data_IF_826093918722
#
_entry.id   IF_826093918722
#
_cell.length_a   1.000
_cell.length_b   1.000
_cell.length_c   1.000
_cell.angle_alpha   90.00
_cell.angle_beta   90.00
_cell.angle_gamma   90.00
#
_symmetry.space_group_name_H-M   'P 1'
#
loop_
_entity.id
_entity.type
_entity.pdbx_description
1 polymer ?
#
# COMPACT_ATOMS: atom_id res chain seq x y z
N UNK A 1 -10.48 6.07 1.23
CA UNK A 1 -10.51 4.64 1.28
C UNK A 1 -10.13 3.66 2.29
N UNK A 2 -10.71 3.17 3.02
CA UNK A 2 -9.69 2.12 4.01
C UNK A 2 -9.52 0.41 3.53
N UNK A 3 -8.23 0.45 3.71
CA UNK A 3 -7.69 -1.12 3.67
C UNK A 3 -8.05 -2.05 4.51
N UNK A 4 -8.61 -3.08 4.38
CA UNK A 4 -8.75 -4.23 5.12
C UNK A 4 -8.08 -5.65 5.42
N UNK A 5 -7.07 -6.06 6.18
CA UNK A 5 -7.24 -7.31 6.18
C UNK A 5 -7.61 -8.51 6.60
N UNK A 6 -7.56 -9.84 6.26
CA UNK A 6 -8.55 -11.19 6.35
C UNK A 6 -8.75 -11.15 7.50
N UNK A 7 -8.44 -10.79 8.35
CA UNK A 7 -8.19 -11.12 9.89
C UNK A 7 -9.14 -10.13 10.56
N UNK A 8 -9.85 -9.40 9.99
CA UNK A 8 -10.43 -7.95 10.35
C UNK A 8 -12.24 -8.52 10.63
N UNK A 9 -12.15 -9.89 9.91
CA UNK A 9 -13.71 -9.85 9.73
C UNK A 9 -14.79 -10.07 11.37
N UNK A 10 -15.90 -9.75 10.76
CA UNK A 10 -17.00 -10.29 12.30
C UNK A 10 -17.20 -11.45 12.10
N UNK A 11 -16.89 -12.79 12.84
CA UNK A 11 -16.91 -14.06 13.32
C UNK A 11 -18.01 -14.18 13.84
N UNK A 12 -18.68 -13.65 14.78
CA UNK A 12 -19.45 -13.25 16.07
C UNK A 12 -19.31 -14.55 16.80
N UNK A 13 -17.60 -14.57 17.38
CA UNK A 13 -17.39 -15.30 18.04
C UNK A 13 -17.26 -16.94 17.77
N UNK A 14 -17.15 -17.06 16.85
CA UNK A 14 -16.76 -18.17 16.09
C UNK A 14 -15.55 -18.55 15.79
N UNK A 15 -15.34 -19.52 15.50
CA UNK A 15 -13.48 -19.93 14.73
C UNK A 15 -13.91 -20.22 13.56
N UNK A 16 -13.56 -19.22 12.55
CA UNK A 16 -13.09 -19.66 10.97
C UNK A 16 -11.84 -19.30 10.51
N UNK A 17 -11.52 -20.31 9.52
CA UNK A 17 -10.66 -20.30 9.61
C UNK A 17 -10.18 -19.44 7.88
N UNK A 18 -8.89 -19.25 7.43
CA UNK A 18 -8.41 -18.51 7.04
C UNK A 18 -8.83 -18.75 5.53
N UNK A 19 -9.07 -20.23 4.92
CA UNK A 19 -9.43 -20.86 3.86
C UNK A 19 -10.99 -20.97 4.11
N UNK A 20 -11.94 -20.26 4.73
CA UNK A 20 -13.65 -20.40 5.37
C UNK A 20 -13.91 -18.99 5.19
N UNK A 21 -13.16 -17.88 5.18
CA UNK A 21 -13.90 -16.38 5.39
C UNK A 21 -14.36 -16.44 3.78
N UNK A 22 -15.84 -15.48 4.22
CA UNK A 22 -16.96 -14.81 3.22
C UNK A 22 -16.96 -13.57 3.03
N UNK A 23 -17.47 -12.92 2.79
CA UNK A 23 -18.32 -11.46 1.82
C UNK A 23 -19.10 -11.44 3.24
N UNK A 24 -19.63 -11.94 3.66
CA UNK A 24 -20.73 -12.07 5.63
C UNK A 24 -20.13 -11.87 6.64
N UNK A 25 -18.70 -12.08 6.69
CA UNK A 25 -17.91 -11.68 8.09
C UNK A 25 -17.11 -10.28 7.95
N UNK A 26 -17.46 -9.26 6.46
CA UNK A 26 -17.01 -7.95 6.30
C UNK A 26 -17.94 -7.46 6.14
N UNK A 27 -19.34 -8.01 6.36
CA UNK A 27 -20.51 -6.69 6.10
C UNK A 27 -20.93 -5.64 7.28
N UNK A 28 -20.32 -6.34 8.14
CA UNK A 28 -19.96 -4.28 9.38
C UNK A 28 -19.27 -3.39 8.37
N UNK A 29 -18.11 -3.94 8.36
CA UNK A 29 -17.25 -2.95 7.51
C UNK A 29 -17.72 -2.16 6.05
N UNK A 30 -18.45 -3.31 5.20
CA UNK A 30 -19.42 -2.44 4.00
C UNK A 30 -19.96 -2.05 4.71
N UNK A 31 -21.06 -1.71 5.60
CA UNK A 31 -22.43 -0.78 6.20
C UNK A 31 -21.67 0.10 6.86
N UNK A 32 -20.51 -0.03 7.44
CA UNK A 32 -20.08 1.32 8.15
C UNK A 32 -19.45 2.38 7.12
N UNK A 33 -18.78 1.75 5.74
CA UNK A 33 -18.24 2.33 4.98
C UNK A 33 -18.82 3.55 4.08
N UNK A 34 -20.53 2.53 3.61
CA UNK A 34 -21.54 3.32 3.05
C UNK A 34 -22.06 4.34 3.91
N UNK A 35 -22.27 4.27 5.28
CA UNK A 35 -22.76 5.08 6.35
C UNK A 35 -21.92 6.29 6.14
N UNK A 36 -20.87 6.62 6.32
CA UNK A 36 -19.31 7.23 5.87
C UNK A 36 -19.11 7.52 4.86
N UNK A 37 -19.51 7.55 3.70
CA UNK A 37 -18.89 7.52 2.08
C UNK A 37 -17.60 7.15 2.17
N UNK A 38 -17.30 5.70 2.43
CA UNK A 38 -16.33 5.52 2.38
C UNK A 38 -15.70 4.27 1.65
N UNK A 39 -14.64 4.25 0.99
CA UNK A 39 -14.62 2.98 0.05
C UNK A 39 -13.64 1.84 0.68
N UNK A 40 -13.59 0.74 0.47
CA UNK A 40 -12.35 -0.29 1.09
C UNK A 40 -12.11 -0.94 0.15
N UNK A 41 -10.71 -1.10 0.39
CA UNK A 41 -9.52 -2.02 -0.14
C UNK A 41 -9.36 -2.97 0.87
N UNK A 42 -8.73 -4.19 0.06
CA UNK A 42 -8.65 -5.74 1.12
C UNK A 42 -7.24 -6.04 0.82
N UNK A 43 -6.93 -6.99 2.03
CA UNK A 43 -5.01 -7.81 1.55
C UNK A 43 -5.51 -9.01 2.35
N UNK A 44 -5.29 -9.84 1.53
CA UNK A 44 -5.00 -11.37 2.09
C UNK A 44 -4.05 -11.16 2.98
N UNK A 45 -4.27 -12.03 3.91
CA UNK A 45 -3.10 -12.55 4.76
C UNK A 45 -2.77 -13.50 5.26
N UNK A 46 -1.42 -14.07 4.63
CA UNK A 46 -0.83 -15.34 4.80
C UNK A 46 0.19 -15.47 5.80
N UNK A 47 0.45 -14.57 6.61
CA UNK A 47 1.30 -14.79 8.40
C UNK A 47 0.48 -14.65 9.09
N UNK A 48 0.86 -15.35 10.57
CA UNK A 48 0.60 -15.22 11.51
C UNK A 48 -0.56 -16.21 11.29
N UNK A 49 -0.18 -17.81 10.79
CA UNK A 49 -0.95 -18.74 10.79
C UNK A 49 -0.26 -20.23 11.11
N UNK A 50 -0.55 -21.52 11.46
CA UNK A 50 0.31 -22.28 12.17
C UNK A 50 0.82 -23.17 10.60
N UNK A 51 -0.11 -22.99 9.30
CA UNK A 51 0.41 -23.21 7.97
C UNK A 51 1.11 -22.47 7.12
N UNK A 52 1.65 -21.07 7.84
CA UNK A 52 2.04 -19.61 6.93
C UNK A 52 3.68 -20.28 6.76
N UNK A 53 4.23 -21.16 8.30
CA UNK A 53 5.98 -21.38 8.07
C UNK A 53 6.77 -20.44 7.46
N UNK A 54 8.09 -21.33 6.70
CA UNK A 54 8.55 -20.20 5.61
C UNK A 54 8.38 -19.54 4.41
N UNK A 55 6.87 -20.65 3.81
CA UNK A 55 6.39 -20.22 2.70
C UNK A 55 4.68 -20.89 2.62
N UNK A 56 4.16 -20.15 2.11
CA UNK A 56 2.91 -20.11 2.15
C UNK A 56 2.60 -20.66 0.25
N UNK A 57 2.21 -19.65 -0.67
CA UNK A 57 1.88 -19.93 -2.08
C UNK A 57 2.80 -20.64 -2.88
N UNK A 58 4.34 -20.20 -2.39
CA UNK A 58 5.75 -21.22 -3.24
C UNK A 58 5.96 -22.38 -2.14
N UNK A 59 5.07 -23.05 -1.48
CA UNK A 59 5.38 -24.09 -0.28
C UNK A 59 5.70 -25.53 -1.33
N UNK A 60 6.07 -26.36 -0.77
CA UNK A 60 6.55 -27.71 -1.60
C UNK A 60 5.44 -28.47 -0.85
N UNK A 61 4.79 -28.41 -0.02
CA UNK A 61 3.82 -28.83 0.69
C UNK A 61 2.35 -28.77 -0.38
N UNK A 62 1.59 -29.52 -1.40
CA UNK A 62 0.92 -29.38 -1.72
C UNK A 62 -0.84 -28.62 -1.00
N UNK A 63 -0.75 -29.44 -0.15
CA UNK A 63 -1.96 -29.09 1.20
C UNK A 63 -1.85 -27.87 1.83
N UNK A 64 -0.54 -27.32 1.94
CA UNK A 64 -0.37 -26.19 2.34
C UNK A 64 -0.84 -25.07 0.69
N UNK A 65 -0.26 -25.23 0.11
CA UNK A 65 -0.41 -24.11 -1.11
C UNK A 65 -2.15 -24.34 -1.35
N UNK A 66 -2.67 -25.52 -1.21
CA UNK A 66 -4.08 -25.20 -1.76
C UNK A 66 -4.46 -24.35 -0.91
N UNK A 67 -4.49 -24.50 0.37
CA UNK A 67 -5.03 -23.90 1.70
C UNK A 67 -5.01 -22.22 1.21
N UNK A 68 -3.87 -21.84 0.61
CA UNK A 68 -3.37 -20.26 0.74
C UNK A 68 -4.08 -20.03 -0.67
N UNK A 69 -4.18 -20.73 -1.55
CA UNK A 69 -4.55 -20.70 -2.95
C UNK A 69 -6.38 -19.62 -2.68
N UNK A 70 -6.59 -21.35 -1.39
CA UNK A 70 -8.91 -20.85 -1.21
C UNK A 70 -8.63 -19.75 -0.67
N UNK A 71 -7.74 -18.94 0.38
CA UNK A 71 -7.98 -18.26 1.07
C UNK A 71 -7.82 -16.75 0.30
N UNK A 72 -6.69 -17.24 -0.68
CA UNK A 72 -6.60 -16.04 -1.58
C UNK A 72 -7.66 -15.72 -2.85
N UNK A 73 -8.36 -16.66 -2.99
CA UNK A 73 -9.64 -16.28 -3.37
C UNK A 73 -10.65 -16.34 -3.03
N UNK A 74 -11.19 -16.44 -2.17
CA UNK A 74 -12.12 -16.06 -1.12
C UNK A 74 -11.56 -14.60 -0.65
N UNK A 75 -10.09 -14.05 -0.31
CA UNK A 75 -9.77 -12.65 -0.37
C UNK A 75 -10.66 -11.94 -1.48
N UNK A 76 -10.10 -12.39 -2.95
CA UNK A 76 -10.45 -11.63 -3.58
C UNK A 76 -12.26 -11.65 -3.87
N UNK A 77 -12.64 -12.38 -3.90
CA UNK A 77 -14.49 -12.55 -3.62
C UNK A 77 -14.82 -11.75 -2.19
N UNK A 78 -14.41 -11.61 -1.55
CA UNK A 78 -14.97 -10.66 -0.60
C UNK A 78 -14.46 -9.16 -1.01
N UNK A 79 -13.28 -8.79 -1.69
CA UNK A 79 -12.89 -7.33 -2.12
C UNK A 79 -13.72 -7.17 -2.90
N UNK A 80 -14.75 -8.43 -3.88
CA UNK A 80 -15.14 -8.07 -5.57
C UNK A 80 -16.44 -7.37 -4.61
N UNK A 81 -17.46 -8.25 -3.86
CA UNK A 81 -18.46 -7.78 -2.92
C UNK A 81 -18.58 -6.33 -2.72
N UNK A 82 -17.20 -5.72 -1.55
CA UNK A 82 -16.87 -4.58 -1.49
C UNK A 82 -17.32 -3.84 -2.54
N UNK A 83 -16.48 -3.69 -3.85
CA UNK A 83 -16.58 -3.50 -4.83
C UNK A 83 -18.25 -2.76 -5.29
N UNK A 84 -18.25 -4.01 -5.24
CA UNK A 84 -20.17 -4.29 -5.77
C UNK A 84 -20.96 -3.57 -5.19
N UNK A 85 -20.95 -3.59 -3.77
CA UNK A 85 -21.63 -2.90 -2.89
C UNK A 85 -21.16 -1.60 -2.47
N UNK A 86 -20.56 -1.22 -2.99
CA UNK A 86 -20.04 0.44 -2.79
C UNK A 86 -20.19 1.05 -3.97
N UNK A 87 -20.14 0.43 -5.41
CA UNK A 87 -20.34 0.83 -6.50
C UNK A 87 -19.29 1.70 -7.01
N UNK A 88 -18.01 0.56 -7.01
CA UNK A 88 -16.55 1.12 -6.65
C UNK A 88 -15.68 -0.28 -6.95
N UNK A 89 -14.38 -0.41 -7.57
CA UNK A 89 -13.34 -1.23 -7.70
C UNK A 89 -12.71 -1.31 -6.56
N UNK A 90 -12.61 -2.49 -5.52
CA UNK A 90 -11.44 -2.20 -4.76
C UNK A 90 -10.20 -3.44 -5.39
N UNK A 91 -9.68 -2.24 -4.01
CA UNK A 91 -8.21 -2.61 -4.61
C UNK A 91 -7.97 -4.16 -3.65
N UNK A 92 -7.19 -5.25 -4.49
CA UNK A 92 -7.16 -6.26 -3.19
C UNK A 92 -5.59 -6.56 -3.45
N UNK A 93 -4.52 -5.92 -2.45
CA UNK A 93 -2.93 -6.46 -2.77
C UNK A 93 -3.09 -7.94 -1.90
N UNK A 94 -2.06 -8.66 -2.63
CA UNK A 94 -1.49 -9.81 -2.31
C UNK A 94 0.19 -10.13 -1.98
N UNK A 95 0.38 -10.10 -0.36
CA UNK A 95 1.39 -9.76 -0.31
C UNK A 95 1.65 -11.37 0.49
N UNK A 96 2.98 -11.91 0.28
CA UNK A 96 3.69 -12.90 0.63
C UNK A 96 5.24 -12.62 1.47
N UNK A 97 4.90 -13.60 2.84
CA UNK A 97 6.26 -13.59 3.00
C UNK A 97 7.02 -14.66 2.44
N UNK A 98 6.79 -15.55 2.14
CA UNK A 98 7.30 -16.80 1.32
C UNK A 98 9.13 -16.43 0.83
N UNK A 99 9.86 -17.15 1.70
CA UNK A 99 11.34 -16.66 1.50
C UNK A 99 12.12 -18.05 2.37
N UNK A 100 13.63 -17.74 2.26
CA UNK A 100 14.59 -18.35 2.92
C UNK A 100 15.81 -17.39 4.18
N UNK A 101 15.72 -18.04 4.88
CA UNK A 101 16.92 -17.07 6.29
C UNK A 101 18.49 -17.66 5.01
N UNK A 102 18.10 -19.03 4.87
CA UNK A 102 19.55 -19.77 4.57
C UNK A 102 19.59 -19.79 3.29
N UNK A 103 20.77 -20.19 2.49
CA UNK A 103 20.96 -20.30 1.38
C UNK A 103 20.00 -21.36 0.69
N UNK A 104 19.38 -21.07 -0.35
CA UNK A 104 18.22 -21.97 -1.44
C UNK A 104 18.71 -22.44 -2.51
N UNK A 105 18.82 -23.74 -2.30
CA UNK A 105 19.35 -24.13 -3.96
C UNK A 105 18.48 -23.90 -4.79
N UNK A 106 17.32 -24.16 -4.37
CA UNK A 106 16.05 -24.85 -5.83
C UNK A 106 15.27 -22.99 -5.92
N UNK A 107 16.09 -22.21 -6.12
CA UNK A 107 15.07 -21.06 -6.47
C UNK A 107 13.89 -21.12 -7.48
N UNK A 108 14.28 -21.67 -8.58
CA UNK A 108 13.44 -21.63 -9.66
C UNK A 108 12.21 -22.30 -9.31
N UNK A 109 12.46 -23.29 -8.33
CA UNK A 109 11.07 -24.35 -8.33
C UNK A 109 10.26 -23.65 -7.51
N UNK A 110 10.50 -22.82 -6.22
CA UNK A 110 10.12 -22.24 -5.34
C UNK A 110 8.97 -20.43 -5.99
N UNK A 111 9.37 -20.50 -7.20
CA UNK A 111 9.09 -19.51 -7.97
C UNK A 111 8.40 -20.01 -8.87
N UNK A 112 8.67 -21.26 -9.33
CA UNK A 112 7.65 -22.15 -10.48
C UNK A 112 6.17 -22.17 -9.66
N UNK A 113 6.53 -22.92 -8.17
CA UNK A 113 5.20 -23.11 -7.36
C UNK A 113 4.39 -21.89 -7.25
N UNK A 114 4.75 -20.62 -6.64
CA UNK A 114 4.43 -19.14 -6.67
C UNK A 114 3.46 -18.93 -8.13
N UNK A 115 4.17 -18.79 -9.03
CA UNK A 115 3.09 -18.67 -10.53
C UNK A 115 2.24 -19.76 -10.53
N UNK A 116 2.75 -21.03 -10.42
CA UNK A 116 1.28 -21.83 -10.37
C UNK A 116 -0.03 -21.30 -9.29
N UNK A 117 0.28 -21.14 -8.32
CA UNK A 117 -0.60 -20.71 -7.14
C UNK A 117 -1.19 -19.30 -7.57
N UNK A 118 -0.34 -18.33 -8.16
CA UNK A 118 -1.03 -17.00 -8.72
C UNK A 118 -1.70 -17.57 -9.81
N UNK A 119 -1.48 -18.15 -10.90
CA UNK A 119 -2.10 -18.41 -12.27
C UNK A 119 -3.93 -19.24 -11.86
N UNK A 120 -3.69 -19.93 -10.57
CA UNK A 120 -4.76 -20.56 -10.19
C UNK A 120 -5.62 -19.96 -9.46
N UNK A 121 -5.19 -18.81 -8.49
CA UNK A 121 -5.76 -17.34 -7.78
C UNK A 121 -6.56 -16.41 -9.01
N UNK A 122 -5.84 -15.91 -10.06
CA UNK A 122 -6.09 -15.02 -10.75
C UNK A 122 -6.96 -15.49 -11.79
N UNK A 123 -7.21 -17.08 -12.47
CA UNK A 123 -8.22 -17.88 -13.07
C UNK A 123 -9.67 -17.12 -12.07
N UNK A 124 -10.00 -16.99 -11.06
CA UNK A 124 -10.80 -16.42 -10.75
C UNK A 124 -11.66 -15.28 -11.09
N UNK A 125 -12.42 -15.14 -11.82
CA UNK A 125 -12.90 -13.79 -12.58
C UNK A 125 -13.43 -12.80 -11.03
N UNK A 126 -13.01 -11.69 -10.78
CA UNK A 126 -13.58 -10.60 -9.86
C UNK A 126 -13.94 -9.20 -10.38
N UNK A 127 -14.93 -9.05 -11.07
CA UNK A 127 -14.84 -7.87 -11.85
C UNK A 127 -14.74 -6.57 -10.82
N UNK A 128 -15.11 -6.46 -10.10
CA UNK A 128 -15.06 -5.56 -9.31
C UNK A 128 -13.98 -5.35 -8.51
N UNK A 129 -12.73 -5.70 -8.78
CA UNK A 129 -11.43 -5.73 -7.98
C UNK A 129 -10.29 -5.27 -9.12
N UNK A 130 -9.35 -4.72 -8.42
CA UNK A 130 -8.19 -4.10 -8.92
C UNK A 130 -7.53 -4.92 -8.37
N UNK A 131 -6.81 -6.21 -8.67
CA UNK A 131 -5.48 -7.14 -8.17
C UNK A 131 -4.19 -6.24 -8.14
N UNK A 132 -3.36 -6.47 -7.23
CA UNK A 132 -2.14 -6.49 -7.05
C UNK A 132 -1.49 -7.83 -6.24
N UNK A 133 -0.03 -7.41 -6.69
CA UNK A 133 1.47 -8.01 -6.61
C UNK A 133 2.28 -7.07 -5.67
N UNK A 134 2.59 -7.67 -4.45
CA UNK A 134 3.76 -7.07 -3.34
C UNK A 134 4.86 -7.83 -3.77
N UNK A 135 6.22 -7.46 -4.01
CA UNK A 135 7.34 -7.74 -3.65
C UNK A 135 7.55 -7.56 -2.25
N UNK A 136 8.97 -7.90 -1.80
CA UNK A 136 9.54 -7.96 -0.99
C UNK A 136 11.34 -7.89 -0.88
N UNK A 137 11.90 -7.47 -0.50
CA UNK A 137 13.13 -7.55 -0.61
C UNK A 137 14.23 -8.42 0.21
N UNK A 138 13.93 -8.03 1.24
CA UNK A 138 14.86 -9.33 2.22
C UNK A 138 13.77 -8.81 3.40
N UNK A 139 14.21 -9.48 4.95
CA UNK A 139 13.47 -8.93 6.24
C UNK A 139 13.79 -9.99 7.24
N UNK A 140 12.96 -10.31 8.14
CA UNK A 140 13.21 -11.25 9.46
C UNK A 140 13.11 -12.67 8.52
N UNK A 141 13.81 -13.58 8.51
CA UNK A 141 13.60 -15.27 7.81
C UNK A 141 13.45 -14.82 6.58
N UNK A 142 14.03 -14.37 5.67
CA UNK A 142 13.96 -14.01 4.31
C UNK A 142 15.85 -13.20 3.96
N UNK A 143 16.89 -13.52 4.72
CA UNK A 143 18.20 -12.82 4.55
C UNK A 143 18.70 -12.97 3.03
N UNK A 144 18.61 -14.36 2.73
CA UNK A 144 19.02 -14.70 1.53
C UNK A 144 18.06 -15.07 0.24
N UNK A 145 17.23 -15.19 0.17
CA UNK A 145 16.04 -15.72 -0.62
C UNK A 145 14.62 -14.93 -0.11
N UNK A 146 14.23 -14.04 -1.51
CA UNK A 146 13.20 -13.99 -1.21
C UNK A 146 12.33 -14.39 -2.20
N UNK A 147 11.21 -15.20 -2.64
CA UNK A 147 10.58 -16.23 -3.59
C UNK A 147 9.55 -14.90 -4.52
N UNK A 148 9.02 -13.76 -3.92
CA UNK A 148 8.55 -13.06 -4.77
C UNK A 148 9.11 -11.74 -4.46
N UNK A 149 10.42 -11.72 -5.68
CA UNK A 149 11.70 -10.49 -5.64
C UNK A 149 10.25 -9.64 -6.80
N UNK A 150 11.12 -7.93 -6.57
CA UNK A 150 10.52 -7.35 -7.43
C UNK A 150 10.20 -7.74 -8.70
N UNK A 151 11.00 -8.02 -9.32
CA UNK A 151 11.84 -8.73 -10.90
C UNK A 151 10.64 -9.61 -11.02
N UNK A 152 9.92 -10.41 -10.53
CA UNK A 152 9.31 -12.25 -10.47
C UNK A 152 7.82 -10.69 -10.63
N UNK A 153 7.14 -10.56 -9.53
CA UNK A 153 6.39 -9.52 -9.63
C UNK A 153 6.00 -8.71 -10.51
N UNK A 154 6.65 -7.74 -10.74
CA UNK A 154 7.18 -6.88 -12.21
C UNK A 154 6.61 -7.75 -13.33
N UNK A 155 7.53 -8.89 -13.63
CA UNK A 155 6.82 -9.62 -14.59
C UNK A 155 6.06 -9.93 -14.33
N UNK A 156 5.34 -10.99 -13.54
CA UNK A 156 3.83 -11.11 -13.73
C UNK A 156 3.00 -10.20 -13.79
N UNK A 157 3.28 -9.16 -13.02
CA UNK A 157 1.63 -8.10 -13.17
C UNK A 157 1.91 -7.49 -14.51
N UNK A 158 3.04 -7.03 -15.04
CA UNK A 158 3.13 -7.08 -16.79
C UNK A 158 2.02 -8.12 -17.80
N UNK A 159 2.68 -8.79 -17.44
CA UNK A 159 2.27 -10.11 -18.49
C UNK A 159 0.87 -10.77 -17.90
N UNK A 160 0.25 -10.19 -17.13
CA UNK A 160 -1.05 -10.23 -16.55
C UNK A 160 -2.01 -9.61 -16.43
N UNK A 161 -1.26 -8.38 -16.89
CA UNK A 161 -2.68 -7.20 -17.10
C UNK A 161 -2.99 -7.02 -14.97
N UNK A 162 -2.45 -6.93 -14.53
CA UNK A 162 -2.55 -6.89 -13.15
C UNK A 162 -1.54 -5.40 -12.54
N UNK A 163 -1.91 -4.74 -11.13
CA UNK A 163 -1.15 -4.28 -11.01
C UNK A 163 -0.01 -4.50 -9.70
N UNK A 164 0.99 -3.82 -10.39
CA UNK A 164 2.48 -4.45 -9.02
C UNK A 164 2.57 -3.16 -7.81
N UNK A 165 2.57 -3.60 -6.91
CA UNK A 165 2.47 -2.89 -5.35
C UNK A 165 3.82 -2.55 -5.48
N UNK A 166 4.09 -1.00 -5.31
CA UNK A 166 5.62 -0.53 -5.30
C UNK A 166 5.17 0.02 -3.82
N UNK A 167 6.20 -0.64 -2.48
CA UNK A 167 6.49 -0.16 -1.19
C UNK A 167 7.43 0.69 -1.30
N UNK A 168 7.36 1.45 -0.22
CA UNK A 168 8.94 2.28 0.21
C UNK A 168 9.23 1.69 0.89
N UNK A 169 9.42 0.47 1.52
CA UNK A 169 9.92 -0.47 2.22
C UNK A 169 11.10 -1.51 2.06
N UNK A 170 10.10 -1.70 0.42
CA UNK A 170 10.61 -3.09 -0.46
C UNK A 170 11.63 -3.06 -0.93
N UNK A 171 12.16 -1.95 -1.24
CA UNK A 171 13.66 -1.68 -2.40
C UNK A 171 14.92 -1.58 -1.19
N UNK A 172 16.13 -1.94 -1.92
CA UNK A 172 17.36 -1.58 -0.96
C UNK A 172 17.22 -0.14 -0.86
N UNK A 173 17.76 -0.18 1.10
CA UNK A 173 18.07 1.27 0.93
C UNK A 173 18.95 2.33 0.01
N UNK A 174 19.29 2.33 -0.58
CA UNK A 174 19.91 3.15 -1.87
C UNK A 174 19.30 3.49 -3.03
N UNK A 175 17.64 2.59 -2.92
CA UNK A 175 16.91 2.87 -3.79
C UNK A 175 15.59 3.95 -3.55
N UNK A 176 15.04 4.54 -4.47
CA UNK A 176 13.83 5.26 -4.27
C UNK A 176 12.90 4.75 -4.85
N UNK A 177 11.64 4.66 -3.99
CA UNK A 177 10.12 4.16 -5.13
C UNK A 177 9.86 4.69 -6.04
N UNK A 178 10.11 6.50 -5.84
CA UNK A 178 9.66 7.42 -6.93
C UNK A 178 10.02 7.22 -8.27
N UNK A 179 11.98 6.80 -8.30
CA UNK A 179 11.97 6.46 -9.56
C UNK A 179 11.64 5.27 -10.25
N UNK A 180 10.90 4.47 -9.64
CA UNK A 180 10.16 3.20 -10.43
C UNK A 180 8.57 3.31 -10.94
N UNK A 181 7.82 4.76 -10.27
CA UNK A 181 6.75 4.55 -10.59
C UNK A 181 6.54 4.85 -12.53
N UNK A 182 6.96 6.37 -12.75
CA UNK A 182 6.75 6.73 -14.16
C UNK A 182 7.28 5.18 -15.20
N UNK A 183 8.51 4.74 -14.84
CA UNK A 183 8.72 3.52 -15.16
C UNK A 183 7.90 2.42 -15.43
N UNK A 184 6.99 1.97 -14.35
CA UNK A 184 5.97 0.94 -14.15
C UNK A 184 5.30 1.40 -15.02
N UNK A 185 4.33 2.65 -15.28
CA UNK A 185 3.33 2.97 -15.68
C UNK A 185 3.51 3.31 -17.11
N UNK A 186 4.33 2.76 -17.84
CA UNK A 186 5.11 2.58 -19.26
C UNK A 186 4.46 1.14 -19.17
N UNK A 187 4.16 0.25 -18.58
CA UNK A 187 3.94 -1.26 -18.95
C UNK A 187 2.92 -1.81 -18.14
N UNK A 188 2.26 -1.13 -17.34
CA UNK A 188 1.25 -1.53 -16.83
C UNK A 188 0.28 -0.46 -16.66
N UNK A 189 -1.20 -0.83 -16.74
CA UNK A 189 -2.57 0.58 -16.44
C UNK A 189 -2.31 1.28 -15.63
N UNK A 190 -1.89 0.18 -14.26
CA UNK A 190 -2.30 0.82 -13.04
C UNK A 190 -1.24 0.26 -12.20
N UNK A 191 -0.51 1.34 -10.83
CA UNK A 191 -0.47 0.63 -9.71
C UNK A 191 -0.52 0.81 -9.00
N UNK A 192 -0.59 0.11 -7.58
CA UNK A 192 -0.98 0.01 -6.15
C UNK A 192 0.69 1.00 -5.66
N UNK A 193 0.36 1.75 -4.87
CA UNK A 193 1.48 2.85 -4.35
C UNK A 193 1.14 2.25 -2.15
N UNK A 194 2.27 1.49 -1.93
CA UNK A 194 2.31 1.55 -0.17
C UNK A 194 3.26 2.57 0.11
N UNK A 195 2.73 3.73 0.85
CA UNK A 195 3.50 5.10 1.14
C UNK A 195 4.15 4.50 2.63
N UNK A 196 5.08 4.10 2.73
CA UNK A 196 6.30 3.97 4.27
C UNK A 196 6.86 4.65 4.85
N UNK A 197 7.45 4.84 5.29
CA UNK A 197 9.02 5.35 5.96
C UNK A 197 9.91 4.31 6.57
N UNK A 198 10.60 3.68 5.59
CA UNK A 198 11.58 2.57 5.82
C UNK A 198 13.02 3.34 7.33
N UNK A 199 13.50 2.89 7.30
CA UNK A 199 14.24 3.73 8.48
C UNK A 199 15.84 2.26 8.16
N UNK A 200 16.28 2.51 7.29
CA UNK A 200 17.24 1.65 7.00
C UNK A 200 17.19 0.70 6.33
N UNK A 201 16.26 -0.52 7.00
CA UNK A 201 15.18 -1.20 6.23
C UNK A 201 13.88 -0.93 6.17
N UNK A 202 13.05 -1.63 5.79
CA UNK A 202 11.58 -1.79 5.83
C UNK A 202 11.11 -2.22 6.97
N UNK A 203 10.80 -1.34 7.72
CA UNK A 203 10.85 -0.88 9.27
C UNK A 203 9.28 -0.78 9.66
N UNK A 204 8.72 -0.09 8.72
CA UNK A 204 7.05 0.48 8.32
C UNK A 204 6.77 1.57 9.44
N UNK A 205 7.60 2.59 9.56
CA UNK A 205 8.06 3.66 10.46
C UNK A 205 6.55 4.86 9.60
N UNK A 206 6.03 5.08 10.61
CA UNK A 206 5.09 6.42 10.52
C UNK A 206 5.51 7.46 9.64
N UNK A 207 4.39 7.75 8.30
CA UNK A 207 5.53 8.64 7.86
C UNK A 207 5.02 10.30 8.08
N UNK A 208 6.47 10.80 7.38
CA UNK A 208 6.50 12.07 7.61
C UNK A 208 6.67 13.10 6.47
N UNK A 209 7.24 14.26 6.57
CA UNK A 209 7.28 14.60 5.76
C UNK A 209 8.65 15.11 5.28
N UNK A 210 9.54 14.22 4.38
CA UNK A 210 10.46 14.26 4.06
C UNK A 210 11.00 14.31 2.32
N UNK A 211 11.86 14.55 2.50
CA UNK A 211 11.67 14.11 0.60
C UNK A 211 12.01 13.23 -0.21
N UNK A 212 11.64 11.83 0.60
CA UNK A 212 11.31 10.75 -0.43
C UNK A 212 9.88 10.64 -0.25
N UNK A 213 9.10 11.30 0.38
CA UNK A 213 7.76 11.45 0.10
C UNK A 213 7.46 12.57 -0.79
N UNK A 214 8.21 14.06 -0.58
CA UNK A 214 8.15 15.03 -1.24
C UNK A 214 7.98 14.54 -2.54
N UNK A 215 9.23 13.58 -3.32
CA UNK A 215 9.75 13.34 -4.39
C UNK A 215 8.83 12.10 -5.01
N UNK A 216 8.28 11.63 -4.52
CA UNK A 216 7.06 10.44 -4.67
C UNK A 216 5.69 11.26 -4.89
N UNK A 217 5.74 11.97 -4.82
CA UNK A 217 4.41 13.23 -5.15
C UNK A 217 4.62 13.60 -6.38
N UNK A 218 5.74 14.22 -6.03
CA UNK A 218 6.26 15.09 -7.53
C UNK A 218 6.12 14.53 -8.71
N UNK A 219 6.82 13.09 -8.59
CA UNK A 219 6.66 12.43 -9.80
C UNK A 219 5.18 11.68 -10.00
N UNK A 220 4.18 11.52 -9.29
CA UNK A 220 2.98 10.97 -9.63
C UNK A 220 2.44 12.40 -10.33
N UNK A 221 2.78 13.66 -9.96
CA UNK A 221 1.61 15.06 -10.00
C UNK A 221 2.21 15.43 -11.66
N UNK A 222 3.59 14.77 -11.70
CA UNK A 222 4.48 15.71 -12.76
C UNK A 222 4.21 14.75 -14.25
N UNK A 223 3.85 13.42 -13.83
CA UNK A 223 3.74 12.61 -14.99
C UNK A 223 2.27 12.52 -14.96
N UNK A 224 1.48 13.24 -14.83
CA UNK A 224 -0.24 13.09 -14.79
C UNK A 224 -0.60 11.88 -14.72
N UNK A 225 -0.24 11.09 -13.31
CA UNK A 225 -0.54 9.98 -13.08
C UNK A 225 -1.60 9.67 -11.84
N UNK A 226 -2.09 10.89 -11.83
CA UNK A 226 -2.67 10.54 -10.44
C UNK A 226 -4.10 10.11 -10.45
N UNK A 227 -4.45 9.54 -11.68
CA UNK A 227 -6.05 8.60 -11.74
C UNK A 227 -5.35 6.52 -12.27
N UNK A 228 -3.66 7.05 -12.02
CA UNK A 228 -3.19 5.34 -12.12
C UNK A 228 -2.46 4.97 -11.21
N UNK A 229 -2.45 5.94 -9.70
CA UNK A 229 -1.84 5.54 -9.03
C UNK A 229 -2.54 5.05 -7.72
N UNK A 230 -2.94 4.20 -7.28
CA UNK A 230 -3.87 3.90 -6.21
C UNK A 230 -3.06 3.80 -4.73
N UNK A 231 -2.94 4.92 -4.50
CA UNK A 231 -2.09 5.09 -2.66
C UNK A 231 -3.06 4.19 -1.55
N UNK A 232 -2.19 3.48 -0.94
CA UNK A 232 -2.59 3.39 0.32
C UNK A 232 -1.20 4.01 1.31
N UNK A 233 -1.70 3.67 2.56
CA UNK A 233 -0.38 4.24 3.68
C UNK A 233 -0.42 3.38 4.60
N UNK A 234 1.17 2.48 4.44
CA UNK A 234 1.37 0.93 4.73
C UNK A 234 2.05 1.46 5.80
N UNK A 235 1.97 1.66 7.11
CA UNK A 235 2.89 1.71 8.31
C UNK A 235 2.37 1.28 9.49
N UNK A 236 3.10 1.05 10.31
CA UNK A 236 3.12 0.35 12.09
C UNK A 236 3.41 1.45 13.15
N UNK A 237 2.54 2.36 13.98
CA UNK A 237 2.69 3.57 14.73
C UNK A 237 3.01 2.89 16.36
N UNK A 238 3.34 1.14 16.44
CA UNK A 238 3.21 1.00 17.74
C UNK A 238 4.01 1.33 18.77
N UNK A 239 5.02 2.19 18.42
CA UNK A 239 5.79 2.74 19.78
C UNK A 239 4.69 4.38 19.84
N UNK A 240 3.69 4.60 19.39
CA UNK A 240 2.99 5.95 19.52
C UNK A 240 1.41 5.74 19.64
N UNK A 241 0.62 6.61 20.15
CA UNK A 241 -1.10 6.82 19.89
C UNK A 241 -1.42 5.94 18.55
N UNK A 242 -1.94 4.93 18.50
CA UNK A 242 -2.39 4.86 17.16
C UNK A 242 -2.84 5.88 15.93
N UNK A 243 -3.88 6.11 16.48
CA UNK A 243 -4.86 7.04 15.98
C UNK A 243 -3.71 8.48 15.28
N UNK A 244 -2.84 9.17 16.52
CA UNK A 244 -2.46 10.08 16.13
C UNK A 244 -1.06 9.27 14.62
N UNK A 245 -0.69 8.15 14.76
CA UNK A 245 -0.29 7.71 14.01
C UNK A 245 -0.31 8.21 12.53
N UNK A 246 -1.91 7.25 12.66
CA UNK A 246 -2.34 7.84 11.07
C UNK A 246 -2.88 9.02 10.68
N UNK A 247 -3.14 9.99 11.40
CA UNK A 247 -3.43 11.15 11.45
C UNK A 247 -2.12 11.64 10.65
N UNK A 248 -1.30 11.48 11.64
CA UNK A 248 0.56 12.06 11.00
C UNK A 248 0.54 12.14 9.92
N UNK A 249 0.77 10.43 9.50
CA UNK A 249 0.90 10.09 8.66
C UNK A 249 0.18 10.79 7.25
N UNK A 250 -0.98 10.45 7.37
CA UNK A 250 -2.05 10.87 5.95
C UNK A 250 -2.19 12.37 6.03
N UNK A 251 -1.76 13.36 6.91
CA UNK A 251 -1.30 14.57 6.55
C UNK A 251 0.03 15.04 6.04
N UNK A 252 0.99 14.20 6.64
CA UNK A 252 2.29 14.38 5.45
C UNK A 252 2.18 14.04 4.09
N UNK A 253 1.42 13.07 4.18
CA UNK A 253 1.13 12.59 2.62
C UNK A 253 0.58 13.34 1.84
N UNK A 254 -0.57 14.31 2.57
CA UNK A 254 -1.89 14.82 1.60
C UNK A 254 -0.41 16.16 1.18
N UNK A 255 0.12 16.70 2.66
CA UNK A 255 1.16 17.75 2.36
C UNK A 255 1.96 17.93 1.20
N UNK A 256 2.75 16.84 0.72
CA UNK A 256 3.62 16.47 -0.05
C UNK A 256 3.09 16.40 -1.56
N UNK A 257 1.27 15.62 -1.76
CA UNK A 257 0.73 15.95 -2.69
C UNK A 257 0.53 17.24 -2.94
N UNK A 258 -0.09 18.12 -2.55
CA UNK A 258 -0.37 20.02 -2.00
C UNK A 258 0.75 20.34 -2.69
N UNK A 259 2.12 20.29 -2.01
CA UNK A 259 3.62 21.00 -2.11
C UNK A 259 3.93 20.81 -4.22
N UNK A 260 3.55 19.01 -4.71
CA UNK A 260 3.61 18.80 -5.75
C UNK A 260 2.95 19.53 -6.67
N UNK A 261 0.98 19.43 -6.50
CA UNK A 261 -0.09 20.47 -7.18
C UNK A 261 0.38 21.56 -7.20
N UNK A 262 0.93 22.76 -6.36
CA UNK A 262 0.99 23.99 -6.23
C UNK A 262 2.47 23.77 -6.94
N UNK A 263 3.54 23.31 -7.78
CA UNK A 263 4.58 23.62 -8.29
C UNK A 263 4.52 24.27 -9.41
N UNK A 264 5.39 25.03 -9.95
CA UNK A 264 5.40 25.70 -11.00
C UNK A 264 5.56 24.56 -12.53
N UNK A 265 5.20 23.70 -12.57
CA UNK A 265 5.82 22.56 -13.24
C UNK A 265 5.94 22.77 -15.09
N UNK A 266 5.30 23.86 -15.49
CA UNK A 266 5.33 24.26 -16.86
C UNK A 266 6.97 25.21 -16.85
N UNK A 267 7.11 25.80 -15.63
CA UNK A 267 8.55 26.73 -15.84
C UNK A 267 9.89 25.96 -15.81
N UNK A 268 9.54 24.98 -14.46
CA UNK A 268 10.61 24.00 -14.71
C UNK A 268 10.69 22.96 -15.80
N UNK A 269 9.57 22.44 -16.41
CA UNK A 269 9.52 22.16 -17.88
C UNK A 269 10.97 22.91 -18.84
N UNK A 270 9.97 24.36 -18.82
CA UNK A 270 10.96 25.22 -19.64
C UNK A 270 12.39 25.23 -19.55
N UNK A 271 12.85 25.49 -18.08
CA UNK A 271 14.45 25.55 -17.38
C UNK A 271 14.77 24.18 -17.95
N UNK A 272 14.19 22.74 -17.80
CA UNK A 272 14.84 22.02 -18.59
C UNK A 272 14.94 21.86 -19.52
N UNK A 273 13.83 21.50 -20.83
CA UNK A 273 14.11 21.30 -22.25
C UNK A 273 15.00 22.83 -22.88
N UNK A 274 15.04 23.98 -21.85
CA UNK A 274 16.43 24.75 -22.46
C UNK A 274 17.64 24.94 -21.91
N UNK A 275 18.03 23.73 -21.02
CA UNK A 275 19.10 23.58 -20.23
C UNK A 275 20.08 24.17 -19.28
N UNK A 276 18.65 25.31 -18.55
CA UNK A 276 18.83 25.99 -17.40
C UNK A 276 18.78 25.23 -16.50
N UNK A 277 19.39 24.74 -16.22
CA UNK A 277 20.15 23.31 -15.04
C UNK A 277 19.85 24.11 -13.75
N UNK A 278 20.60 25.17 -13.54
CA UNK A 278 20.76 26.49 -12.16
C UNK A 278 19.13 26.70 -11.90
N UNK A 279 18.76 27.59 -12.78
CA UNK A 279 17.13 27.96 -12.58
C UNK A 279 16.44 27.00 -12.39
N UNK A 280 16.16 25.53 -12.75
CA UNK A 280 15.37 24.77 -12.28
C UNK A 280 16.13 24.48 -11.56
N UNK A 281 17.14 24.22 -10.46
CA UNK A 281 16.99 23.82 -8.67
C UNK A 281 17.13 24.69 -8.05
N UNK A 282 17.18 26.08 -8.25
CA UNK A 282 17.00 27.40 -7.72
C UNK A 282 15.13 27.36 -7.62
N UNK A 283 14.72 27.51 -8.54
CA UNK A 283 13.02 27.45 -8.47
C UNK A 283 12.47 26.19 -7.43
N UNK A 284 12.91 24.84 -7.73
CA UNK A 284 12.30 23.78 -6.79
C UNK A 284 13.02 24.59 -5.35
N UNK A 285 14.04 24.09 -4.82
CA UNK A 285 14.90 24.93 -3.44
C UNK A 285 13.72 26.19 -3.23
N UNK A 286 13.15 27.47 -3.63
CA UNK A 286 12.35 28.65 -3.30
C UNK A 286 10.63 28.28 -2.99
N UNK A 287 10.64 27.02 -4.20
CA UNK A 287 9.43 26.57 -3.80
C UNK A 287 8.85 25.84 -2.76
N UNK A 288 9.96 25.45 -2.24
CA UNK A 288 10.05 24.39 -0.74
C UNK A 288 9.43 25.48 0.29
N UNK A 289 9.58 26.49 0.24
CA UNK A 289 9.21 27.69 1.10
C UNK A 289 8.29 28.65 0.98
N UNK A 290 7.27 27.98 -0.25
CA UNK A 290 6.56 28.82 -0.49
C UNK A 290 4.93 28.90 0.66
N UNK A 291 4.23 29.52 0.63
CA UNK A 291 3.32 29.52 2.02
C UNK A 291 1.86 28.33 1.91
N UNK A 292 2.52 27.06 1.56
CA UNK A 292 1.76 26.05 1.20
C UNK A 292 1.34 25.53 2.62
N UNK A 293 1.65 25.48 3.19
CA UNK A 293 1.01 25.44 4.71
C UNK A 293 -0.01 25.97 5.01
N UNK A 294 0.03 27.23 4.64
CA UNK A 294 -0.98 28.15 4.66
C UNK A 294 -2.58 27.91 4.49
N UNK A 295 -2.02 27.08 3.04
CA UNK A 295 -3.55 26.59 1.93
C UNK A 295 -3.64 25.02 2.26
N UNK A 296 -3.08 24.82 2.92
CA UNK A 296 -3.13 23.39 3.67
C UNK A 296 -4.25 23.51 4.67
N UNK A 297 -3.96 24.58 5.89
CA UNK A 297 -5.08 24.81 6.72
C UNK A 297 -6.12 25.34 6.50
N UNK A 298 -5.82 26.19 5.52
CA UNK A 298 -7.57 26.74 4.70
C UNK A 298 -8.22 25.64 4.41
N UNK A 299 -7.53 24.35 3.68
CA UNK A 299 -8.25 23.06 3.11
C UNK A 299 -8.59 22.28 4.37
N UNK A 300 -8.49 21.90 5.15
CA UNK A 300 -8.77 21.70 6.33
C UNK A 300 -9.70 22.53 7.15
N UNK A 301 -9.65 23.51 7.53
CA UNK A 301 -10.92 24.68 7.73
C UNK A 301 -11.99 23.98 6.85
N UNK A 302 -11.79 24.53 5.19
CA UNK A 302 -12.79 24.17 4.62
C UNK A 302 -13.11 22.94 4.54
N UNK A 303 -13.22 21.84 4.76
CA UNK A 303 -13.47 20.59 4.72
C UNK A 303 -14.16 19.84 6.44
N UNK A 304 -13.67 20.80 7.86
CA UNK A 304 -14.26 20.80 8.97
C UNK A 304 -13.13 19.69 9.43
N UNK A 305 -12.04 19.69 9.41
CA UNK A 305 -10.79 19.62 9.48
C UNK A 305 -10.16 20.20 10.53
N UNK A 306 -9.60 19.81 11.75
CA UNK A 306 -8.73 20.29 12.52
C UNK A 306 -7.44 21.40 11.63
N UNK A 307 -7.01 22.60 11.79
CA UNK A 307 -5.75 22.93 11.05
C UNK A 307 -4.54 22.49 12.11
N UNK A 308 -3.80 22.92 11.56
CA UNK A 308 -2.26 23.14 12.65
C UNK A 308 -2.34 21.81 12.87
N UNK A 309 -1.90 21.81 14.56
CA UNK A 309 -2.02 20.66 15.35
C UNK A 309 -2.96 20.73 16.07
N UNK A 310 -4.04 21.30 16.26
CA UNK A 310 -5.28 21.58 16.70
C UNK A 310 -5.99 19.71 17.04
N UNK A 311 -5.78 18.88 16.10
CA UNK A 311 -5.88 17.40 16.33
C UNK A 311 -5.56 16.80 17.66
N UNK A 312 -4.49 17.05 17.84
CA UNK A 312 -3.90 16.51 19.22
C UNK A 312 -4.55 16.47 20.30
N UNK A 313 -5.55 17.66 20.94
CA UNK A 313 -6.18 17.56 22.09
C UNK A 313 -7.36 16.47 21.88
N UNK A 314 -7.80 16.50 20.28
CA UNK A 314 -8.81 15.44 20.29
C UNK A 314 -8.20 14.31 20.14
N UNK A 315 -7.70 14.01 19.94
CA UNK A 315 -6.51 12.51 20.07
C UNK A 315 -6.79 12.25 21.47
N UNK A 316 -5.71 12.67 22.47
CA UNK A 316 -5.78 13.29 23.76
C UNK A 316 -6.81 12.90 24.31
N UNK A 317 -8.00 13.48 24.07
CA UNK A 317 -9.34 13.40 24.85
C UNK A 317 -9.77 11.73 24.19
N UNK A 318 -9.70 11.85 23.45
CA UNK A 318 -10.12 10.09 22.36
C UNK A 318 -9.42 9.30 23.72
N UNK A 319 -8.05 9.15 23.51
CA UNK A 319 -7.19 8.08 24.16
C UNK A 319 -7.62 7.52 25.82
N UNK A 320 -7.58 9.70 26.34
CA UNK A 320 -8.43 9.36 27.79
C UNK A 320 -9.94 8.62 28.22
N UNK A 321 -10.94 9.09 27.03
CA UNK A 321 -12.14 9.02 26.85
C UNK A 321 -12.52 7.08 26.69
N UNK A 322 -11.96 6.93 25.46
CA UNK A 322 -12.30 5.46 25.34
C UNK A 322 -11.33 5.15 24.89
N UNK A 323 -10.19 4.90 24.21
CA UNK A 323 -9.34 3.67 24.10
C UNK A 323 -8.17 3.37 25.47
N UNK A 324 -8.33 4.56 26.47
CA UNK A 324 -7.61 3.76 27.79
C UNK A 324 -8.68 2.65 28.97
N UNK A 325 -10.10 2.97 28.19
CA UNK A 325 -10.90 1.90 28.70
C UNK A 325 -11.27 0.56 28.15
N UNK A 326 -10.53 0.15 27.11
CA UNK A 326 -10.64 -0.96 26.38
C UNK A 326 -9.55 -1.99 26.59
#
# INVERSE_FOLDING_TARGET
>A
RLSIHAIYGDFGGKKVDRNEIEPKHFQSWIDWAKANDMKLDFNSTSFSHPLSGDQSLSSRDKAVRDFWIEHTIRSRKIADEMGRQLNDKACHNLWIHDGSKDLTVDRYLYRSLLKDSLDKIFATKCPNVKDAVECKLFGTGLESFTVGSHEFYMGYAVKNGIMATLDMGHFHPTEETYDKISAMLLFTPEILLHVSRPVRWDSDHVVILNDSVQMLAQEIVWADALNKVNIGLDYFGASINRIGAYVIGSRATQKAFLQALLSPIKQLRDYESSGRFFQRLALLEESKSMPWAAVYDYFCLKNNAPAAEDYIATIEQYEKEVTSKR
#
